data_IF_120384579428
#
_entry.id   IF_120384579428
#
_cell.length_a   1.000
_cell.length_b   1.000
_cell.length_c   1.000
_cell.angle_alpha   90.00
_cell.angle_beta   90.00
_cell.angle_gamma   90.00
#
_symmetry.space_group_name_H-M   'P 1'
#
loop_
_entity.id
_entity.type
_entity.pdbx_description
1 polymer ?
#
# COMPACT_ATOMS: atom_id res chain seq x y z
N UNK A 1 -5.37 37.91 36.71
CA UNK A 1 -5.06 36.63 36.42
C UNK A 1 -5.88 35.03 36.27
N UNK A 2 -6.81 35.26 36.67
CA UNK A 2 -8.17 33.97 36.58
C UNK A 2 -8.69 34.23 34.98
N UNK A 3 -9.04 35.63 34.37
CA UNK A 3 -8.92 35.22 32.95
C UNK A 3 -8.12 35.26 31.63
N UNK A 4 -7.28 34.83 32.07
CA UNK A 4 -5.83 34.58 31.50
C UNK A 4 -6.10 32.99 31.49
N UNK A 5 -5.81 32.33 32.21
CA UNK A 5 -5.46 31.16 32.66
C UNK A 5 -7.03 30.65 32.10
N UNK A 6 -8.36 30.83 32.41
CA UNK A 6 -9.26 30.69 31.83
C UNK A 6 -9.18 30.54 30.23
N UNK A 7 -8.97 31.23 29.44
CA UNK A 7 -8.95 31.36 28.06
C UNK A 7 -7.48 30.59 27.83
N UNK A 8 -6.60 30.87 28.34
CA UNK A 8 -5.55 29.72 27.85
C UNK A 8 -5.92 28.10 28.38
N UNK A 9 -6.82 27.58 28.88
CA UNK A 9 -7.31 26.11 29.36
C UNK A 9 -8.46 25.81 28.06
N UNK A 10 -9.10 27.11 27.96
CA UNK A 10 -10.31 27.08 26.46
C UNK A 10 -9.05 26.85 25.53
N UNK A 11 -8.09 27.05 24.76
CA UNK A 11 -7.10 27.06 23.81
C UNK A 11 -6.61 25.75 23.82
N UNK A 12 -6.21 25.15 24.89
CA UNK A 12 -5.87 23.90 25.22
C UNK A 12 -6.55 22.85 24.85
N UNK A 13 -7.71 23.08 25.66
CA UNK A 13 -8.97 22.11 25.32
C UNK A 13 -9.52 22.13 23.75
N UNK A 14 -9.44 23.69 23.32
CA UNK A 14 -9.95 23.05 21.84
C UNK A 14 -9.05 22.53 20.66
N UNK A 15 -7.13 22.61 21.36
CA UNK A 15 -6.52 22.18 20.30
C UNK A 15 -6.65 20.50 20.42
N UNK A 16 -6.68 20.03 21.84
CA UNK A 16 -7.04 18.84 22.23
C UNK A 16 -7.66 17.94 21.63
N UNK A 17 -9.12 18.61 21.27
CA UNK A 17 -10.37 18.32 20.99
C UNK A 17 -10.09 18.09 19.52
N UNK A 18 -9.44 19.15 18.66
CA UNK A 18 -9.14 19.06 17.52
C UNK A 18 -8.20 18.22 17.07
N UNK A 19 -7.20 18.01 17.99
CA UNK A 19 -5.99 16.85 17.77
C UNK A 19 -6.82 15.52 17.56
N UNK A 20 -7.42 15.08 18.68
CA UNK A 20 -8.47 13.78 18.50
C UNK A 20 -9.13 13.47 17.40
N UNK A 21 -9.94 14.49 16.87
CA UNK A 21 -11.09 14.00 16.11
C UNK A 21 -9.87 14.15 14.73
N UNK A 22 -8.54 14.65 14.54
CA UNK A 22 -7.98 14.24 13.12
C UNK A 22 -7.15 13.29 13.19
N UNK A 23 -6.84 12.30 14.77
CA UNK A 23 -6.50 11.59 14.31
C UNK A 23 -7.65 10.33 14.47
N UNK A 24 -8.61 10.31 14.76
CA UNK A 24 -10.23 9.82 14.50
C UNK A 24 -10.23 9.43 13.09
N UNK A 25 -10.14 11.09 12.34
CA UNK A 25 -10.23 10.41 10.86
C UNK A 25 -8.92 10.27 10.40
N UNK A 26 -7.86 10.40 10.71
CA UNK A 26 -7.12 9.53 9.87
C UNK A 26 -7.08 7.64 9.97
N UNK A 27 -7.76 7.72 11.31
CA UNK A 27 -7.64 6.11 11.49
C UNK A 27 -9.03 5.38 10.46
N UNK A 28 -9.73 6.30 10.05
CA UNK A 28 -11.05 6.00 9.35
C UNK A 28 -10.79 6.51 8.02
N UNK A 29 -9.52 6.76 7.76
CA UNK A 29 -8.97 7.08 5.82
C UNK A 29 -9.39 6.24 5.17
N UNK A 30 -9.81 6.52 4.11
CA UNK A 30 -9.71 4.63 2.89
C UNK A 30 -8.65 4.33 2.41
N UNK A 31 -8.10 3.56 3.01
CA UNK A 31 -6.67 3.20 2.59
C UNK A 31 -6.85 2.92 1.07
N UNK A 32 -7.85 2.76 0.38
CA UNK A 32 -8.29 2.52 -0.87
C UNK A 32 -8.61 1.03 -1.31
N UNK A 33 -8.41 -0.09 -0.40
CA UNK A 33 -8.62 -1.18 -0.10
C UNK A 33 -9.33 -1.78 1.17
N UNK A 34 -9.72 -3.01 0.70
CA UNK A 34 -10.61 -3.86 1.79
C UNK A 34 -9.68 -4.00 3.07
N UNK A 35 -10.10 -3.37 4.36
CA UNK A 35 -8.59 -4.13 5.49
C UNK A 35 -9.25 -5.07 6.06
N UNK A 36 -10.85 -5.52 6.46
CA UNK A 36 -11.31 -6.69 7.09
C UNK A 36 -11.19 -8.39 6.70
N UNK A 37 -11.25 -8.17 5.62
CA UNK A 37 -11.42 -9.50 4.93
C UNK A 37 -9.78 -9.78 4.18
N UNK A 38 -8.74 -8.79 4.14
CA UNK A 38 -7.26 -9.02 3.69
C UNK A 38 -6.24 -9.33 4.75
N UNK A 39 -5.65 -10.63 4.67
CA UNK A 39 -4.74 -11.34 5.27
C UNK A 39 -2.92 -10.83 4.45
N UNK A 40 -2.32 -9.74 5.09
CA UNK A 40 -1.07 -9.42 4.46
C UNK A 40 0.07 -9.98 4.73
N UNK A 41 1.00 -11.31 4.38
CA UNK A 41 2.14 -11.20 5.04
C UNK A 41 3.55 -11.44 4.03
N UNK A 42 4.74 -11.48 4.67
CA UNK A 42 5.89 -11.30 3.80
C UNK A 42 6.62 -12.47 4.06
N UNK A 43 7.14 -13.25 2.44
CA UNK A 43 8.15 -14.17 2.63
C UNK A 43 9.62 -13.96 2.32
N UNK A 44 10.31 -13.62 3.48
CA UNK A 44 12.15 -13.90 2.47
C UNK A 44 12.76 -15.15 2.20
N UNK A 45 12.37 -15.47 0.93
CA UNK A 45 13.29 -16.10 0.09
C UNK A 45 14.55 -16.47 0.36
N UNK A 46 15.71 -15.24 0.94
CA UNK A 46 16.70 -15.38 0.79
C UNK A 46 17.30 -16.19 2.30
N UNK A 47 16.37 -15.20 3.20
CA UNK A 47 16.48 -16.00 4.73
C UNK A 47 16.26 -17.52 4.35
N UNK A 48 15.30 -17.82 3.93
CA UNK A 48 15.15 -19.06 3.88
C UNK A 48 15.91 -20.07 2.72
N UNK A 49 17.04 -19.69 2.40
CA UNK A 49 18.07 -20.19 1.78
C UNK A 49 17.91 -20.75 0.74
N UNK A 50 16.86 -20.00 -0.46
CA UNK A 50 16.58 -20.45 -1.80
C UNK A 50 17.43 -19.37 -2.91
N UNK A 51 18.04 -20.00 -3.51
CA UNK A 51 18.60 -19.53 -4.41
C UNK A 51 17.41 -18.71 -5.62
N UNK A 52 18.04 -17.21 -6.25
CA UNK A 52 17.38 -16.34 -7.09
C UNK A 52 16.40 -17.01 -7.91
N UNK A 53 17.08 -18.41 -8.64
CA UNK A 53 16.26 -18.58 -9.95
C UNK A 53 15.36 -19.55 -9.22
N UNK A 54 15.52 -19.74 -8.31
CA UNK A 54 13.90 -20.46 -7.62
C UNK A 54 13.17 -20.30 -6.69
N UNK A 55 13.17 -18.64 -7.09
CA UNK A 55 12.21 -17.65 -6.00
C UNK A 55 11.04 -17.73 -6.87
N UNK A 56 10.78 -17.61 -8.00
CA UNK A 56 9.55 -17.43 -8.69
C UNK A 56 8.64 -18.73 -8.87
N UNK A 57 9.74 -19.91 -8.63
CA UNK A 57 8.66 -21.36 -8.27
C UNK A 57 8.29 -21.18 -7.63
N UNK A 58 8.97 -21.05 -6.16
CA UNK A 58 8.64 -21.05 -4.54
C UNK A 58 7.30 -20.60 -4.32
N UNK A 59 7.30 -18.94 -4.95
CA UNK A 59 5.82 -17.93 -5.22
C UNK A 59 5.07 -18.64 -5.79
N UNK A 60 4.98 -18.95 -7.15
CA UNK A 60 3.72 -19.96 -7.70
C UNK A 60 3.17 -20.89 -6.65
N UNK A 61 4.06 -21.97 -6.44
CA UNK A 61 3.54 -22.69 -5.46
C UNK A 61 2.90 -22.58 -3.75
N UNK A 62 3.37 -21.42 -3.39
CA UNK A 62 2.76 -20.64 -2.23
C UNK A 62 1.50 -20.04 -2.86
N UNK A 63 1.31 -19.16 -3.36
CA UNK A 63 -0.04 -19.04 -4.13
C UNK A 63 -0.87 -20.44 -4.73
N UNK A 64 -1.13 -21.16 -5.32
CA UNK A 64 -1.14 -22.31 -5.69
C UNK A 64 -1.75 -22.96 -4.19
N UNK A 65 -0.91 -23.53 -3.03
CA UNK A 65 -1.44 -23.84 -2.22
C UNK A 65 -2.70 -22.91 -0.99
N UNK A 66 -2.31 -21.85 -1.21
CA UNK A 66 -2.82 -20.99 -0.18
C UNK A 66 -4.34 -21.08 -1.13
N UNK A 67 -4.55 -20.88 -2.37
CA UNK A 67 -6.05 -21.00 -3.41
C UNK A 67 -6.63 -22.11 -3.07
N UNK A 68 -5.86 -23.67 -2.75
CA UNK A 68 -6.74 -24.23 -2.86
C UNK A 68 -7.13 -24.40 -0.85
N UNK A 69 -7.13 -23.35 0.03
CA UNK A 69 -7.64 -23.84 1.22
C UNK A 69 -9.16 -22.95 1.05
N UNK A 70 -9.70 -23.93 2.02
CA UNK A 70 -11.50 -23.36 1.20
C UNK A 70 -11.93 -21.85 2.39
N UNK A 71 -11.25 -21.47 2.96
CA UNK A 71 -11.50 -20.42 3.34
C UNK A 71 -11.23 -19.00 2.69
N UNK A 72 -10.06 -19.30 1.78
CA UNK A 72 -9.61 -18.15 0.80
C UNK A 72 -9.97 -18.01 -0.28
N UNK A 73 -10.56 -17.13 -0.42
CA UNK A 73 -11.42 -16.23 -1.79
C UNK A 73 -10.47 -16.03 -3.07
N UNK A 74 -9.69 -16.01 -2.60
CA UNK A 74 -8.45 -15.42 -3.48
C UNK A 74 -7.15 -15.18 -3.03
N UNK A 75 -5.85 -15.27 -3.64
CA UNK A 75 -4.74 -14.75 -2.85
C UNK A 75 -3.79 -14.36 -4.09
N UNK A 76 -2.72 -13.06 -3.82
CA UNK A 76 -2.16 -12.08 -4.82
C UNK A 76 -0.75 -11.93 -4.22
N UNK A 77 0.21 -11.69 -4.99
CA UNK A 77 1.56 -11.23 -4.74
C UNK A 77 2.07 -10.16 -5.51
N UNK A 78 2.12 -8.90 -4.08
CA UNK A 78 3.15 -7.86 -4.09
C UNK A 78 4.45 -8.17 -4.28
N UNK A 79 5.43 -7.25 -4.99
CA UNK A 79 6.80 -6.83 -3.87
C UNK A 79 6.43 -6.74 -2.50
N UNK A 80 6.12 -4.99 -2.59
CA UNK A 80 5.53 -4.24 -1.56
C UNK A 80 4.27 -4.52 -1.11
N UNK A 81 4.40 -4.13 0.07
CA UNK A 81 2.57 -4.36 0.84
C UNK A 81 1.98 -2.53 0.59
N UNK A 82 0.91 -2.89 0.41
CA UNK A 82 0.08 -0.99 0.69
C UNK A 82 0.46 -0.48 1.77
N UNK A 83 0.60 0.40 2.29
CA UNK A 83 1.28 1.35 3.49
C UNK A 83 2.39 0.63 4.44
N UNK A 84 3.02 -0.17 3.79
CA UNK A 84 4.08 -0.92 4.40
C UNK A 84 5.56 0.30 4.39
N UNK A 85 6.03 0.12 5.78
CA UNK A 85 7.40 1.28 6.10
C UNK A 85 8.53 1.17 5.03
N UNK A 86 8.76 0.44 4.27
CA UNK A 86 9.62 0.27 3.12
C UNK A 86 9.55 1.15 1.87
N UNK A 87 10.56 1.85 1.52
CA UNK A 87 10.59 2.40 0.09
C UNK A 87 10.31 1.72 -0.81
N UNK A 88 8.91 2.46 -1.51
CA UNK A 88 8.37 2.03 -2.46
C UNK A 88 9.34 2.01 -3.73
N UNK A 89 9.13 1.14 -4.61
CA UNK A 89 10.59 1.12 -6.47
C UNK A 89 10.09 2.50 -6.93
N UNK A 90 11.39 3.50 -6.40
CA UNK A 90 10.69 4.90 -7.32
C UNK A 90 11.91 4.94 -8.20
N UNK A 91 11.43 5.29 -9.70
CA UNK A 91 12.15 5.45 -10.72
C UNK A 91 11.95 7.31 -11.06
N UNK A 92 12.94 7.47 -11.57
CA UNK A 92 13.21 9.34 -12.28
C UNK A 92 12.48 9.02 -13.83
N UNK A 93 11.16 9.40 -14.08
CA UNK A 93 10.66 9.08 -15.41
C UNK A 93 10.78 11.09 -15.84
N UNK A 94 11.55 10.87 -17.20
CA UNK A 94 11.95 12.00 -18.00
C UNK A 94 11.04 11.97 -19.51
N UNK A 95 10.51 10.59 -19.79
CA UNK A 95 9.94 10.30 -21.00
C UNK A 95 8.69 9.91 -20.99
N UNK A 96 7.70 10.31 -21.16
CA UNK A 96 6.23 9.17 -21.07
C UNK A 96 5.86 9.50 -22.58
N UNK A 97 5.34 8.16 -23.34
CA UNK A 97 4.92 7.98 -24.58
C UNK A 97 6.10 8.54 -25.83
N UNK A 98 6.91 8.83 -25.61
CA UNK A 98 7.97 9.09 -26.47
C UNK A 98 8.55 10.42 -26.59
N UNK A 99 7.83 11.62 -25.80
CA UNK A 99 8.26 12.86 -25.20
C UNK A 99 8.73 13.03 -24.39
N UNK A 100 10.03 13.85 -24.36
CA UNK A 100 10.47 14.37 -23.39
C UNK A 100 10.27 15.53 -22.36
N UNK A 101 9.83 15.64 -21.47
CA UNK A 101 9.34 16.17 -20.13
C UNK A 101 10.38 17.46 -20.50
N UNK A 102 9.62 18.50 -19.98
CA UNK A 102 10.53 20.01 -19.86
C UNK A 102 11.50 19.92 -19.30
N UNK A 103 13.13 20.69 -19.49
CA UNK A 103 14.07 20.48 -18.43
C UNK A 103 13.57 21.56 -17.32
N UNK A 104 13.44 21.60 -15.96
CA UNK A 104 14.35 20.38 -14.98
C UNK A 104 13.79 18.82 -14.80
N UNK A 105 12.40 19.48 -15.29
CA UNK A 105 10.90 18.05 -14.94
C UNK A 105 11.58 16.57 -15.30
N UNK A 106 11.54 16.21 -14.18
CA UNK A 106 11.53 14.75 -14.15
C UNK A 106 10.66 13.63 -12.83
N UNK A 107 9.95 13.54 -13.03
CA UNK A 107 8.84 12.90 -12.59
C UNK A 107 9.16 11.35 -11.56
N UNK A 108 8.97 11.71 -10.14
CA UNK A 108 9.14 10.57 -9.48
C UNK A 108 8.14 9.71 -9.45
N UNK A 109 8.48 8.47 -10.34
CA UNK A 109 7.15 7.19 -10.20
C UNK A 109 7.31 6.60 -9.28
N UNK A 110 6.34 6.35 -8.00
CA UNK A 110 6.56 4.98 -7.43
C UNK A 110 6.23 3.83 -8.13
N UNK A 111 6.24 2.45 -7.81
CA UNK A 111 5.59 1.46 -8.87
C UNK A 111 5.72 0.40 -7.76
N UNK A 112 4.90 -0.34 -8.26
CA UNK A 112 5.48 -1.82 -7.63
C UNK A 112 4.81 -3.07 -8.67
N UNK A 113 5.33 -4.14 -8.07
CA UNK A 113 5.22 -5.67 -9.05
C UNK A 113 4.21 -6.23 -8.08
N UNK A 114 3.02 -6.58 -9.46
CA UNK A 114 1.75 -7.42 -8.83
C UNK A 114 1.69 -8.39 -9.36
N UNK A 115 1.32 -9.73 -8.98
CA UNK A 115 0.55 -10.69 -9.77
C UNK A 115 -1.28 -10.31 -10.39
N UNK A 116 -1.09 -10.98 -11.78
CA UNK A 116 -2.79 -11.21 -11.95
C UNK A 116 -3.17 -11.29 -10.37
N UNK A 117 -4.89 -10.54 -10.80
CA UNK A 117 -5.60 -10.86 -9.68
C UNK A 117 -5.56 -9.77 -8.55
N UNK A 118 -4.40 -9.56 -8.81
CA UNK A 118 -3.79 -8.36 -7.47
C UNK A 118 -5.17 -7.42 -6.99
N UNK A 119 -5.97 -6.23 -7.53
CA UNK A 119 -6.65 -5.85 -7.42
C UNK A 119 -8.03 -5.92 -7.50
N UNK A 120 -8.53 -7.55 -7.50
CA UNK A 120 -9.61 -8.11 -7.16
C UNK A 120 -9.40 -8.92 -6.23
N UNK A 121 -8.68 -9.59 -5.54
CA UNK A 121 -8.16 -9.77 -4.29
C UNK A 121 -7.64 -8.57 -2.69
N UNK A 122 -7.60 -7.36 -3.70
CA UNK A 122 -7.10 -6.39 -2.62
C UNK A 122 -8.80 -4.99 -3.01
N UNK A 123 -9.82 -6.01 -3.38
CA UNK A 123 -10.82 -5.02 -3.70
C UNK A 123 -10.63 -3.63 -4.27
N UNK A 124 -9.68 -4.00 -4.82
CA UNK A 124 -9.23 -2.43 -5.36
C UNK A 124 -10.48 -1.94 -6.78
N UNK A 125 -10.95 -0.97 -6.85
CA UNK A 125 -11.45 -1.04 -7.99
C UNK A 125 -10.91 0.07 -9.03
N UNK A 126 -10.68 -0.96 -10.57
CA UNK A 126 -10.49 -0.71 -11.66
C UNK A 126 -11.51 0.72 -12.22
N UNK A 127 -11.00 1.90 -12.20
CA UNK A 127 -11.39 2.82 -12.83
C UNK A 127 -11.63 3.16 -14.26
N UNK A 128 -10.75 2.31 -15.03
CA UNK A 128 -10.52 1.96 -16.86
C UNK A 128 -9.49 1.04 -16.51
N UNK A 129 -9.99 0.39 -18.07
CA UNK A 129 -8.87 -0.53 -18.44
C UNK A 129 -9.36 -2.19 -17.88
N UNK A 130 -8.44 -3.09 -18.10
CA UNK A 130 -8.62 -4.23 -17.16
C UNK A 130 -7.26 -4.83 -16.77
N UNK A 131 -7.89 -5.63 -15.60
CA UNK A 131 -6.26 -6.36 -14.50
C UNK A 131 -5.32 -6.93 -15.84
N UNK A 132 -4.08 -7.39 -15.27
CA UNK A 132 -3.28 -7.96 -16.30
C UNK A 132 -3.80 -9.36 -16.63
N UNK A 133 -4.15 -10.26 -17.32
CA UNK A 133 -4.84 -11.07 -18.01
C UNK A 133 -4.43 -11.24 -19.32
#
# INVERSE_FOLDING_TARGET
>A
MVLTQVALSIVLITGAGLFVRTLQKLWRVDMGYDRENIFMFSVDAKLAGYRKGLVPALFREILQRLEALPDVESASLSRERPADDELYLVNMVSEVDGRKLPEPDSIRVAWNLLSPGYFSTMKIPILMGRDFG
#
